data_IF_298233625780
#
_entry.id   IF_298233625780
#
_cell.length_a   1.000
_cell.length_b   1.000
_cell.length_c   1.000
_cell.angle_alpha   90.00
_cell.angle_beta   90.00
_cell.angle_gamma   90.00
#
_symmetry.space_group_name_H-M   'P 1'
#
loop_
_entity.id
_entity.type
_entity.pdbx_description
1 polymer ?
#
# COMPACT_ATOMS: atom_id res chain seq x y z
N UNK A 1 -21.39 -11.79 -21.07
CA UNK A 1 -21.10 -11.56 -19.91
C UNK A 1 -20.15 -12.43 -18.88
N UNK A 2 -20.19 -13.66 -18.61
CA UNK A 2 -19.36 -14.57 -18.36
C UNK A 2 -18.16 -14.69 -19.08
N UNK A 3 -18.28 -14.92 -20.30
CA UNK A 3 -16.40 -14.38 -20.99
C UNK A 3 -15.63 -13.17 -20.52
N UNK A 4 -16.31 -12.79 -20.23
CA UNK A 4 -15.61 -11.34 -19.83
C UNK A 4 -14.84 -11.33 -18.55
N UNK A 5 -15.72 -11.87 -17.75
CA UNK A 5 -15.10 -12.23 -16.49
C UNK A 5 -14.11 -13.20 -16.12
N UNK A 6 -14.06 -14.13 -17.13
CA UNK A 6 -13.25 -15.37 -17.65
C UNK A 6 -11.88 -14.78 -17.93
N UNK A 7 -12.02 -13.91 -18.74
CA UNK A 7 -10.37 -13.41 -20.13
C UNK A 7 -9.82 -12.39 -18.54
N UNK A 8 -11.05 -11.78 -18.02
CA UNK A 8 -10.06 -10.75 -17.08
C UNK A 8 -9.33 -11.82 -15.83
N UNK A 9 -10.24 -12.68 -15.57
CA UNK A 9 -9.48 -13.44 -14.19
C UNK A 9 -7.82 -14.26 -14.82
N UNK A 10 -8.21 -14.56 -16.20
CA UNK A 10 -7.17 -15.03 -16.82
C UNK A 10 -6.03 -14.10 -16.87
N UNK A 11 -5.99 -12.73 -17.06
CA UNK A 11 -5.11 -12.04 -17.03
C UNK A 11 -4.31 -11.84 -16.37
N UNK A 12 -2.91 -11.92 -16.13
CA UNK A 12 -1.84 -12.36 -15.26
C UNK A 12 -1.40 -10.73 -14.55
N UNK A 13 -1.93 -9.70 -15.60
CA UNK A 13 -1.16 -8.32 -15.31
C UNK A 13 -2.68 -7.49 -14.17
N UNK A 14 -3.65 -8.16 -14.54
CA UNK A 14 -5.06 -8.17 -13.60
C UNK A 14 -4.94 -8.59 -11.91
N UNK A 15 -4.77 -9.95 -12.04
CA UNK A 15 -4.91 -10.96 -11.39
C UNK A 15 -3.48 -11.38 -10.43
N UNK A 16 -2.70 -10.85 -10.87
CA UNK A 16 -1.24 -11.05 -10.10
C UNK A 16 -0.94 -9.42 -8.80
N UNK A 17 -1.49 -8.20 -9.69
CA UNK A 17 -1.32 -6.90 -8.38
C UNK A 17 -2.74 -7.39 -7.33
N UNK A 18 -4.05 -7.68 -7.86
CA UNK A 18 -4.59 -7.56 -7.06
C UNK A 18 -4.47 -8.65 -5.94
N UNK A 19 -3.87 -9.53 -6.24
CA UNK A 19 -3.65 -10.94 -4.99
C UNK A 19 -2.14 -10.08 -4.28
N UNK A 20 -1.36 -9.66 -5.08
CA UNK A 20 -0.33 -9.09 -3.92
C UNK A 20 -1.22 -8.27 -2.64
N UNK A 21 -2.17 -7.33 -3.53
CA UNK A 21 -2.50 -6.24 -2.58
C UNK A 21 -3.52 -6.80 -1.48
N UNK A 22 -3.87 -7.79 -2.21
CA UNK A 22 -4.83 -8.95 -0.87
C UNK A 22 -4.12 -9.61 -0.07
N UNK A 23 -2.98 -10.25 -0.59
CA UNK A 23 -2.14 -10.80 0.77
C UNK A 23 -1.39 -9.46 1.52
N UNK A 24 -0.70 -8.50 0.94
CA UNK A 24 -0.67 -7.24 1.70
C UNK A 24 -1.51 -6.50 2.62
N UNK A 25 -2.86 -6.85 2.29
CA UNK A 25 -3.84 -7.27 3.77
C UNK A 25 -4.11 -7.34 4.75
N UNK A 26 -4.02 -8.92 4.26
CA UNK A 26 -4.47 -9.91 5.02
C UNK A 26 -2.78 -10.01 5.77
N UNK A 27 -1.58 -9.31 5.49
CA UNK A 27 -0.59 -10.19 6.39
C UNK A 27 -0.12 -8.55 7.07
N UNK A 28 -0.67 -7.05 6.73
CA UNK A 28 -0.69 -5.95 7.66
C UNK A 28 -2.17 -6.31 8.83
N UNK A 29 -2.76 -6.84 8.33
CA UNK A 29 -3.98 -7.36 9.39
C UNK A 29 -3.67 -8.44 10.34
N UNK A 30 -3.33 -9.62 9.96
CA UNK A 30 -2.54 -10.35 10.68
C UNK A 30 -1.18 -9.64 12.12
N UNK A 31 -0.16 -8.93 11.26
CA UNK A 31 0.76 -7.95 12.28
C UNK A 31 -0.24 -7.24 13.10
N UNK A 32 -1.05 -6.66 12.99
CA UNK A 32 -1.82 -5.66 14.04
C UNK A 32 -2.30 -5.99 14.94
N UNK A 33 -3.30 -7.51 14.28
CA UNK A 33 -3.91 -8.23 15.60
C UNK A 33 -2.79 -8.43 15.92
N UNK A 34 -1.83 -9.34 16.15
CA UNK A 34 -1.07 -10.38 16.77
C UNK A 34 -0.49 -8.85 17.62
N UNK A 35 -0.17 -7.83 17.25
CA UNK A 35 0.67 -7.04 18.15
C UNK A 35 -0.30 -6.39 19.24
N UNK A 36 -2.05 -6.44 18.85
CA UNK A 36 -3.16 -5.49 19.41
C UNK A 36 -3.62 -6.03 20.58
N UNK A 37 -3.11 -7.84 19.91
CA UNK A 37 -4.34 -8.49 20.65
C UNK A 37 -5.85 -8.02 20.43
N UNK A 38 -6.28 -7.84 19.41
CA UNK A 38 -7.60 -7.22 19.18
C UNK A 38 -7.52 -7.37 17.46
N UNK A 39 -8.86 -8.12 17.01
CA UNK A 39 -9.10 -7.75 15.31
C UNK A 39 -9.75 -6.77 15.24
N UNK A 40 -9.12 -5.87 14.46
CA UNK A 40 -9.88 -4.35 13.98
C UNK A 40 -10.10 -4.09 12.21
N UNK A 41 -11.36 -4.76 11.96
CA UNK A 41 -11.43 -4.85 10.73
C UNK A 41 -11.40 -3.65 9.78
N UNK A 42 -11.42 -2.26 10.20
CA UNK A 42 -10.72 -1.28 9.78
C UNK A 42 -9.71 -1.34 9.33
N UNK A 43 -8.41 -1.87 9.60
CA UNK A 43 -7.25 -2.09 8.92
C UNK A 43 -7.22 -3.09 8.48
N UNK A 44 -8.50 -3.88 7.60
CA UNK A 44 -8.60 -4.72 6.44
C UNK A 44 -8.68 -4.15 5.17
N UNK A 45 -9.49 -2.32 5.11
CA UNK A 45 -9.46 -1.69 4.28
C UNK A 45 -8.75 -0.75 4.71
N UNK A 46 -8.42 -0.21 5.78
CA UNK A 46 -7.42 0.99 6.40
C UNK A 46 -6.22 1.34 5.66
N UNK A 47 -6.05 2.49 5.27
CA UNK A 47 -4.24 3.03 4.85
C UNK A 47 -3.57 2.85 6.05
N UNK A 48 -1.98 2.68 5.58
CA UNK A 48 -0.94 2.16 6.78
C UNK A 48 -0.80 0.49 6.81
N UNK A 49 0.13 0.65 7.80
CA UNK A 49 0.20 -0.48 8.35
C UNK A 49 1.72 -1.55 7.18
N UNK A 50 2.24 -2.48 8.01
CA UNK A 50 3.32 -3.47 7.10
C UNK A 50 3.19 -4.80 6.45
N UNK A 51 3.38 -5.10 5.13
CA UNK A 51 3.93 -4.58 4.43
C UNK A 51 2.75 -3.39 3.81
N UNK A 52 3.03 -2.41 2.58
CA UNK A 52 2.24 -1.54 1.74
C UNK A 52 1.77 -1.81 0.85
N UNK A 53 0.13 -1.92 1.16
CA UNK A 53 -0.48 -2.57 -0.51
C UNK A 53 -0.51 -1.93 -1.13
N UNK A 54 -0.57 -0.35 -1.72
CA UNK A 54 -0.08 0.19 -2.93
C UNK A 54 1.01 -0.01 -3.22
N UNK A 55 2.32 -0.39 -2.84
CA UNK A 55 2.90 -1.13 -3.05
C UNK A 55 3.67 -1.90 -3.65
N UNK A 56 2.96 -2.98 -2.86
CA UNK A 56 2.31 -4.61 -3.40
C UNK A 56 1.64 -4.32 -4.86
N UNK A 57 0.77 -3.98 -4.74
CA UNK A 57 0.01 -3.76 -6.18
C UNK A 57 0.82 -3.09 -7.28
N UNK A 58 1.36 -1.87 -7.42
CA UNK A 58 1.73 -1.83 -8.19
C UNK A 58 2.88 -2.25 -8.73
N UNK A 59 4.13 -3.11 -7.80
CA UNK A 59 4.72 -3.56 -8.01
C UNK A 59 4.70 -4.91 -8.79
N UNK A 60 3.81 -5.55 -8.12
CA UNK A 60 3.18 -6.60 -8.63
C UNK A 60 2.76 -6.77 -10.25
N UNK A 61 1.73 -5.16 -10.75
CA UNK A 61 1.78 -5.21 -12.07
C UNK A 61 2.78 -4.73 -12.79
N UNK A 62 3.87 -4.23 -12.24
CA UNK A 62 4.96 -4.23 -13.09
C UNK A 62 5.87 -5.10 -13.50
N UNK A 63 5.88 -5.94 -12.15
CA UNK A 63 6.45 -7.25 -12.63
C UNK A 63 5.86 -8.35 -13.29
N UNK A 64 4.80 -8.38 -13.24
CA UNK A 64 3.38 -9.16 -14.24
C UNK A 64 3.46 -8.98 -15.44
N UNK A 65 3.79 -7.29 -15.85
CA UNK A 65 4.19 -6.76 -17.37
C UNK A 65 5.07 -7.47 -17.73
N UNK A 66 6.16 -7.44 -16.86
CA UNK A 66 7.71 -7.59 -17.70
C UNK A 66 7.95 -8.83 -17.80
N UNK A 67 7.15 -9.97 -17.14
CA UNK A 67 7.14 -11.38 -17.24
C UNK A 67 6.04 -11.27 -18.67
N UNK A 68 5.21 -10.69 -19.06
CA UNK A 68 4.18 -11.18 -19.79
C UNK A 68 4.48 -10.67 -21.23
N UNK A 69 4.87 -9.23 -21.17
CA UNK A 69 5.38 -8.30 -22.37
C UNK A 69 6.98 -7.68 -22.55
N UNK A 70 7.56 -8.14 -21.78
CA UNK A 70 9.27 -8.42 -22.06
C UNK A 70 9.83 -7.02 -21.50
N UNK A 71 10.76 -6.31 -20.41
CA UNK A 71 11.16 -5.48 -20.25
C UNK A 71 11.34 -4.10 -21.11
N UNK A 72 11.30 -4.59 -22.51
CA UNK A 72 11.19 -3.48 -23.50
C UNK A 72 10.18 -3.32 -24.27
N UNK A 73 8.91 -3.28 -23.08
CA UNK A 73 8.10 -2.94 -23.45
C UNK A 73 7.13 -1.82 -23.45
N UNK A 74 6.52 -0.86 -24.05
CA UNK A 74 6.03 0.02 -23.49
C UNK A 74 4.80 0.05 -22.53
N UNK A 75 4.21 -1.19 -22.34
CA UNK A 75 3.46 -1.36 -21.10
C UNK A 75 4.27 -1.60 -19.79
N UNK A 76 5.24 -2.30 -19.98
CA UNK A 76 6.30 -2.20 -19.10
C UNK A 76 6.67 -0.53 -18.45
N UNK A 77 7.49 0.11 -19.17
CA UNK A 77 7.91 1.72 -19.47
C UNK A 77 6.68 2.14 -18.34
N UNK A 78 5.78 2.30 -18.89
CA UNK A 78 4.22 3.04 -18.52
C UNK A 78 3.92 2.14 -16.59
N UNK A 79 3.99 1.08 -16.73
CA UNK A 79 3.65 0.45 -15.31
C UNK A 79 4.63 0.71 -14.17
N UNK A 80 5.98 0.55 -14.64
CA UNK A 80 7.41 0.63 -14.30
C UNK A 80 7.02 2.09 -13.34
N UNK A 81 6.77 3.18 -14.19
CA UNK A 81 7.18 4.47 -13.91
C UNK A 81 6.02 5.15 -12.85
N UNK A 82 4.45 4.35 -13.44
CA UNK A 82 3.44 4.52 -12.06
C UNK A 82 4.31 3.86 -11.09
N UNK A 83 4.86 2.69 -10.59
CA UNK A 83 4.73 1.89 -9.79
C UNK A 83 5.81 3.01 -9.06
N UNK A 84 6.88 3.89 -9.78
CA UNK A 84 8.01 4.94 -9.08
C UNK A 84 7.06 5.85 -8.48
N UNK A 85 6.06 6.59 -9.16
CA UNK A 85 5.68 7.70 -8.51
C UNK A 85 4.60 7.21 -7.54
N UNK A 86 3.78 5.84 -7.56
CA UNK A 86 2.72 5.77 -6.25
C UNK A 86 3.79 5.73 -4.97
N UNK A 87 4.78 4.51 -5.32
CA UNK A 87 5.60 4.24 -4.54
C UNK A 87 6.03 5.67 -3.63
N UNK A 88 6.74 6.38 -4.32
CA UNK A 88 7.94 7.73 -3.78
C UNK A 88 6.27 8.75 -3.29
N UNK A 89 5.05 8.70 -3.66
CA UNK A 89 3.55 9.18 -2.79
C UNK A 89 3.64 8.69 -1.98
N UNK A 90 3.44 7.38 -1.44
CA UNK A 90 3.65 6.53 0.08
C UNK A 90 4.44 6.89 0.55
N UNK A 91 5.42 7.14 0.37
CA UNK A 91 6.54 7.17 1.64
C UNK A 91 6.43 9.09 1.60
N UNK A 92 6.10 9.99 0.60
CA UNK A 92 6.51 11.49 0.63
C UNK A 92 5.33 12.03 1.49
N UNK A 93 4.43 11.70 1.34
CA UNK A 93 2.70 11.60 2.04
C UNK A 93 3.29 11.55 3.70
N UNK A 94 4.06 10.40 4.09
CA UNK A 94 3.89 10.36 5.55
C UNK A 94 5.17 11.29 5.86
N UNK A 95 6.14 11.63 5.68
CA UNK A 95 6.77 13.27 5.92
C UNK A 95 6.34 14.36 5.88
N UNK A 96 5.24 14.57 4.83
CA UNK A 96 4.28 15.90 4.85
C UNK A 96 3.29 15.80 6.55
N UNK A 97 2.61 14.89 6.28
CA UNK A 97 2.10 14.39 7.59
C UNK A 97 2.67 14.62 8.71
N UNK A 98 3.79 13.78 9.01
CA UNK A 98 4.46 13.77 10.25
C UNK A 98 4.49 15.25 10.52
N UNK A 99 5.63 15.52 9.55
CA UNK A 99 6.00 17.24 9.92
C UNK A 99 4.59 18.19 10.18
N UNK A 100 3.34 18.22 9.52
CA UNK A 100 2.19 19.06 10.17
C UNK A 100 1.42 18.12 11.45
N UNK A 101 2.17 16.99 11.85
CA UNK A 101 1.76 16.12 13.28
C UNK A 101 2.91 17.03 14.42
N UNK A 102 3.90 17.40 13.60
CA UNK A 102 4.65 18.15 15.13
C UNK A 102 4.64 19.58 14.64
N UNK A 103 4.38 20.04 13.97
CA UNK A 103 3.58 21.64 13.92
C UNK A 103 2.49 21.68 14.71
N UNK A 104 1.43 21.07 14.28
CA UNK A 104 0.17 21.02 15.10
C UNK A 104 0.10 20.47 16.91
N UNK A 105 1.51 19.31 16.93
CA UNK A 105 1.57 19.37 18.50
C UNK A 105 2.18 20.27 19.25
N UNK A 106 3.55 21.58 18.75
CA UNK A 106 3.94 22.35 19.33
C UNK A 106 2.61 23.76 19.20
N UNK A 107 2.26 23.95 18.24
CA UNK A 107 0.78 24.87 18.32
C UNK A 107 0.05 24.93 19.97
N UNK A 108 -0.70 23.25 19.76
CA UNK A 108 -1.81 22.88 20.65
C UNK A 108 -1.14 22.60 22.08
N UNK A 109 0.39 22.90 22.30
CA UNK A 109 0.76 22.82 23.92
C UNK A 109 0.77 23.90 24.36
N UNK A 110 0.45 25.48 23.64
CA UNK A 110 0.26 26.47 24.04
C UNK A 110 -1.44 26.81 24.35
N UNK A 111 -2.34 25.33 24.18
CA UNK A 111 -3.91 25.45 23.93
C UNK A 111 -4.19 24.74 25.23
N UNK A 112 -5.12 25.09 25.83
CA UNK A 112 -6.00 23.91 27.42
C UNK A 112 -6.53 22.86 25.83
N UNK A 113 -6.11 21.52 26.94
CA UNK A 113 -6.81 20.58 25.99
C UNK A 113 -7.95 19.72 26.55
N UNK A 114 -9.01 20.39 25.27
CA UNK A 114 -10.58 20.24 25.32
C UNK A 114 -11.13 18.95 24.62
N UNK A 115 -10.11 17.97 24.13
CA UNK A 115 -10.70 17.21 23.19
C UNK A 115 -9.65 15.76 23.12
N UNK A 116 -10.31 14.77 23.44
CA UNK A 116 -9.38 13.43 23.29
C UNK A 116 -10.00 12.74 21.82
N UNK A 117 -11.33 13.65 20.86
CA UNK A 117 -11.32 13.26 19.71
C UNK A 117 -9.80 13.55 18.67
N UNK A 118 -9.08 14.78 18.63
CA UNK A 118 -8.23 15.02 18.31
C UNK A 118 -6.88 14.21 18.00
N UNK A 119 -6.49 13.71 18.99
CA UNK A 119 -5.28 12.43 18.53
C UNK A 119 -5.90 11.38 18.10
N UNK A 120 -7.04 11.21 18.11
CA UNK A 120 -7.70 10.04 17.38
C UNK A 120 -7.34 10.67 15.81
N UNK A 121 -7.63 11.91 15.50
CA UNK A 121 -7.63 12.61 14.23
C UNK A 121 -6.55 12.47 13.80
N UNK A 122 -6.00 12.96 14.49
CA UNK A 122 -3.84 13.08 13.84
C UNK A 122 -3.28 11.57 13.30
N UNK A 123 -3.94 10.61 14.29
CA UNK A 123 -3.31 8.94 13.99
C UNK A 123 -4.17 8.81 12.42
N UNK A 124 -5.00 9.31 11.68
CA UNK A 124 -5.53 8.68 10.70
C UNK A 124 -5.10 8.87 9.70
N UNK A 125 -4.20 9.99 9.47
CA UNK A 125 -3.49 10.61 8.56
C UNK A 125 -2.06 10.19 8.44
N UNK A 126 -1.73 9.09 8.73
CA UNK A 126 -0.45 8.31 8.93
C UNK A 126 -0.48 7.46 7.39
N UNK A 127 0.71 8.50 6.71
CA UNK A 127 1.01 7.51 5.27
C UNK A 127 2.46 6.42 5.65
N UNK A 128 2.78 5.97 4.80
CA UNK A 128 3.86 4.72 4.81
C UNK A 128 5.39 5.05 5.19
N UNK A 129 5.93 4.33 5.99
CA UNK A 129 7.27 4.13 5.94
C UNK A 129 8.10 3.86 5.01
N UNK A 130 9.44 4.34 4.66
CA UNK A 130 10.26 3.58 3.51
C UNK A 130 10.35 1.94 3.74
N UNK A 131 10.63 1.29 4.97
CA UNK A 131 10.64 0.30 5.07
C UNK A 131 9.22 -0.31 4.33
N UNK A 132 7.91 -0.07 4.87
CA UNK A 132 6.51 -0.66 4.62
C UNK A 132 6.50 -0.32 3.15
N UNK A 133 6.75 0.77 1.86
CA UNK A 133 6.69 0.59 1.07
C UNK A 133 7.69 -0.82 -0.02
N UNK A 134 9.16 -0.52 0.49
CA UNK A 134 10.07 -1.45 0.71
C UNK A 134 9.34 -3.01 0.58
N UNK A 135 8.83 -3.32 1.98
CA UNK A 135 8.46 -4.54 2.01
C UNK A 135 7.07 -5.09 1.18
N UNK A 136 6.23 -4.00 0.93
CA UNK A 136 5.30 -3.87 -0.49
C UNK A 136 5.66 -4.44 -1.23
N UNK A 137 7.14 -3.87 -2.33
CA UNK A 137 7.68 -3.62 -3.37
C UNK A 137 7.89 -5.37 -3.93
N UNK A 138 8.77 -5.48 -2.33
CA UNK A 138 8.99 -7.09 -2.54
C UNK A 138 7.99 -8.25 -2.66
N UNK A 139 7.02 -8.21 -1.70
CA UNK A 139 6.06 -8.99 -1.88
C UNK A 139 5.25 -8.79 -3.45
N UNK A 140 4.89 -7.91 -3.64
CA UNK A 140 4.43 -7.68 -5.28
C UNK A 140 5.24 -8.39 -6.03
N UNK A 141 6.55 -8.42 -6.52
CA UNK A 141 7.39 -9.01 -7.32
C UNK A 141 7.31 -10.32 -6.94
N UNK A 142 7.32 -11.07 -5.79
CA UNK A 142 7.51 -12.15 -5.26
C UNK A 142 6.35 -12.96 -5.80
N UNK A 143 4.98 -12.36 -5.67
CA UNK A 143 3.69 -12.97 -6.07
C UNK A 143 3.34 -12.77 -7.43
N UNK A 144 3.72 -12.06 -7.75
CA UNK A 144 3.69 -11.91 -9.41
C UNK A 144 4.82 -13.07 -10.49
N UNK A 145 5.81 -13.04 -9.90
CA UNK A 145 7.05 -14.31 -10.02
C UNK A 145 6.27 -15.22 -9.93
N UNK A 146 5.68 -16.01 -8.80
CA UNK A 146 5.57 -17.11 -8.33
C UNK A 146 4.23 -17.84 -9.29
N UNK A 147 3.04 -16.74 -9.83
CA UNK A 147 2.37 -16.77 -10.39
C UNK A 147 2.55 -16.99 -12.34
N UNK A 148 3.63 -16.67 -12.69
CA UNK A 148 3.83 -16.39 -14.09
C UNK A 148 4.77 -17.65 -13.99
#
# INVERSE_FOLDING_TARGET
MWELVQLLLRNQMITSPLLAWAAAQIIKTAIDTLRRRRFNLNMLLGPGGMPSAHSALVSGLATATALSQGVDSPSFAITAVLAGIVMYDAAGVRQAVDRQSEILTHILTHVPRTHDDFDRFLMGLVGHTRVQVIGGALLGIAIATLRH
#
